data_IF_791905131854
#
_entry.id   IF_791905131854
#
_cell.length_a   1.000
_cell.length_b   1.000
_cell.length_c   1.000
_cell.angle_alpha   90.00
_cell.angle_beta   90.00
_cell.angle_gamma   90.00
#
_symmetry.space_group_name_H-M   'P 1'
#
loop_
_entity.id
_entity.type
_entity.pdbx_description
1 polymer ?
#
# COMPACT_ATOMS: atom_id res chain seq x y z
N UNK A 1 -18.16 72.87 -15.28
CA UNK A 1 -18.60 72.80 -13.88
C UNK A 1 -18.66 71.92 -13.36
N UNK A 2 -19.80 71.31 -14.81
CA UNK A 2 -20.97 69.92 -14.24
C UNK A 2 -20.45 68.74 -14.77
N UNK A 3 -19.30 69.17 -15.93
CA UNK A 3 -18.32 67.45 -16.03
C UNK A 3 -17.77 66.73 -14.98
N UNK A 4 -16.77 68.05 -14.35
CA UNK A 4 -15.80 67.05 -12.88
C UNK A 4 -17.08 66.73 -12.14
N UNK A 5 -17.75 66.73 -11.91
CA UNK A 5 -18.89 66.07 -11.09
C UNK A 5 -19.41 65.07 -11.41
N UNK A 6 -19.42 65.05 -13.49
CA UNK A 6 -19.94 63.46 -13.28
C UNK A 6 -18.63 62.41 -13.62
N UNK A 7 -18.08 63.01 -13.57
CA UNK A 7 -16.36 62.05 -13.93
C UNK A 7 -16.17 61.92 -12.36
N UNK A 8 -16.23 62.59 -11.49
CA UNK A 8 -16.43 62.57 -10.19
C UNK A 8 -17.39 61.12 -9.50
N UNK A 9 -18.02 60.97 -10.13
CA UNK A 9 -19.53 60.45 -9.70
C UNK A 9 -19.06 58.61 -10.17
N UNK A 10 -18.74 58.50 -11.33
CA UNK A 10 -18.27 57.66 -12.31
C UNK A 10 -17.14 57.30 -12.00
N UNK A 11 -16.27 57.57 -11.39
CA UNK A 11 -14.76 56.74 -10.99
C UNK A 11 -15.16 56.32 -9.43
N UNK A 12 -15.88 56.95 -8.47
CA UNK A 12 -16.67 56.62 -7.77
C UNK A 12 -17.47 55.26 -7.38
N UNK A 13 -18.23 55.37 -8.39
CA UNK A 13 -19.33 53.82 -8.71
C UNK A 13 -18.45 53.07 -9.57
N UNK A 14 -16.80 53.21 -10.47
CA UNK A 14 -16.01 52.50 -10.86
C UNK A 14 -15.74 51.59 -9.71
N UNK A 15 -14.56 52.36 -9.01
CA UNK A 15 -14.02 52.30 -8.01
C UNK A 15 -14.65 50.69 -6.77
N UNK A 16 -15.87 51.48 -6.57
CA UNK A 16 -17.37 50.57 -5.70
C UNK A 16 -17.28 49.44 -6.62
N UNK A 17 -17.48 49.51 -7.80
CA UNK A 17 -17.61 48.30 -8.25
C UNK A 17 -16.42 47.12 -8.43
N UNK A 18 -15.21 47.52 -8.07
CA UNK A 18 -13.77 46.95 -8.68
C UNK A 18 -13.75 46.74 -7.39
N UNK A 19 -13.81 47.37 -5.99
CA UNK A 19 -13.65 46.86 -4.86
C UNK A 19 -15.13 45.65 -4.09
N UNK A 20 -16.27 45.77 -4.60
CA UNK A 20 -17.29 45.17 -4.61
C UNK A 20 -16.56 43.06 -5.11
N UNK A 21 -16.15 43.72 -6.64
CA UNK A 21 -15.26 42.23 -6.91
C UNK A 21 -14.33 42.05 -6.42
N UNK A 22 -13.59 42.38 -5.94
CA UNK A 22 -12.10 41.85 -5.20
C UNK A 22 -12.58 41.54 -3.48
N UNK A 23 -13.85 41.87 -3.27
CA UNK A 23 -14.27 41.14 -1.98
C UNK A 23 -15.08 40.03 -1.86
N UNK A 24 -15.62 39.98 -2.96
CA UNK A 24 -16.14 38.99 -3.63
C UNK A 24 -14.84 37.61 -4.31
N UNK A 25 -13.96 37.62 -4.57
CA UNK A 25 -12.68 36.95 -5.22
C UNK A 25 -12.39 36.46 -3.36
N UNK A 26 -12.03 37.73 -2.87
CA UNK A 26 -11.37 36.68 -1.56
C UNK A 26 -12.15 36.68 -0.60
N UNK A 27 -13.50 36.43 -0.68
CA UNK A 27 -14.68 35.80 -0.10
C UNK A 27 -14.50 34.40 -0.27
N UNK A 28 -14.73 34.16 -2.00
CA UNK A 28 -14.47 32.77 -2.57
C UNK A 28 -13.30 32.23 -2.20
N UNK A 29 -12.17 32.60 -2.09
CA UNK A 29 -10.67 31.86 -1.81
C UNK A 29 -10.96 31.54 -0.28
N UNK A 30 -11.48 32.55 0.55
CA UNK A 30 -11.42 31.94 1.86
C UNK A 30 -12.64 30.96 2.07
N UNK A 31 -13.23 30.82 1.49
CA UNK A 31 -14.46 30.04 1.99
C UNK A 31 -14.02 28.78 1.39
N UNK A 32 -13.51 28.18 -0.16
CA UNK A 32 -12.51 27.28 -0.34
C UNK A 32 -11.53 26.82 0.89
N UNK A 33 -10.59 27.51 1.62
CA UNK A 33 -9.51 27.33 2.27
C UNK A 33 -10.05 27.04 3.57
N UNK A 34 -11.62 27.25 3.83
CA UNK A 34 -12.66 26.86 4.88
C UNK A 34 -13.35 25.74 4.80
N UNK A 35 -13.33 25.10 3.47
CA UNK A 35 -13.91 23.88 2.96
C UNK A 35 -13.11 22.95 2.87
N UNK A 36 -11.99 23.28 2.53
CA UNK A 36 -10.55 22.10 2.86
C UNK A 36 -9.94 22.07 4.01
N UNK A 37 -10.14 23.03 4.74
CA UNK A 37 -9.58 23.07 6.53
C UNK A 37 -11.28 21.96 7.17
N UNK A 38 -12.08 21.91 6.65
CA UNK A 38 -13.52 21.32 7.02
C UNK A 38 -13.29 19.52 6.27
N UNK A 39 -13.00 19.60 5.40
CA UNK A 39 -12.53 18.06 4.40
C UNK A 39 -11.24 17.37 5.32
N UNK A 40 -10.24 18.11 5.71
CA UNK A 40 -9.28 17.58 6.42
C UNK A 40 -9.62 17.02 8.01
N UNK A 41 -9.98 18.28 8.59
CA UNK A 41 -10.71 18.11 9.94
C UNK A 41 -12.21 16.49 10.25
N UNK A 42 -12.87 16.83 8.83
CA UNK A 42 -13.68 15.33 8.77
C UNK A 42 -12.74 14.36 8.48
N UNK A 43 -12.04 13.81 7.30
CA UNK A 43 -11.13 12.57 6.93
C UNK A 43 -10.72 12.66 8.68
N UNK A 44 -10.10 12.92 9.28
CA UNK A 44 -9.35 12.92 10.78
C UNK A 44 -9.61 12.61 11.51
N UNK A 45 -11.36 12.73 11.76
CA UNK A 45 -11.99 12.10 12.49
C UNK A 45 -12.46 11.43 12.00
N UNK A 46 -12.76 11.24 10.48
CA UNK A 46 -13.38 10.03 10.49
C UNK A 46 -12.31 8.35 10.13
N UNK A 47 -10.95 9.07 10.58
CA UNK A 47 -9.80 7.79 10.27
C UNK A 47 -10.31 7.50 11.72
N UNK A 48 -9.94 8.29 13.18
CA UNK A 48 -9.92 8.17 14.54
C UNK A 48 -11.63 7.02 14.52
N UNK A 49 -12.68 7.67 14.08
CA UNK A 49 -13.55 6.79 14.70
C UNK A 49 -13.87 5.78 13.44
N UNK A 50 -13.62 5.51 12.28
CA UNK A 50 -13.17 3.71 11.73
C UNK A 50 -12.11 3.43 12.37
N UNK A 51 -10.89 3.54 13.11
CA UNK A 51 -9.83 3.23 13.92
C UNK A 51 -10.60 2.18 14.87
N UNK A 52 -11.77 2.78 15.80
CA UNK A 52 -11.93 2.82 17.52
C UNK A 52 -13.19 1.49 16.95
N UNK A 53 -13.91 1.86 15.97
CA UNK A 53 -14.32 0.67 16.02
C UNK A 53 -14.09 -0.95 15.12
N UNK A 54 -12.87 -0.24 14.57
CA UNK A 54 -11.90 -1.76 14.00
C UNK A 54 -11.22 -2.16 15.57
N UNK A 55 -10.90 -1.72 16.24
CA UNK A 55 -10.50 -1.60 17.57
C UNK A 55 -11.58 -2.93 18.57
N UNK A 56 -12.93 -2.21 18.12
CA UNK A 56 -13.83 -2.64 19.48
C UNK A 56 -14.10 -3.89 18.53
N UNK A 57 -14.63 -4.23 17.05
CA UNK A 57 -14.44 -4.79 16.55
C UNK A 57 -13.70 -6.37 16.45
N UNK A 58 -12.51 -6.12 16.60
CA UNK A 58 -11.30 -6.89 16.94
C UNK A 58 -11.11 -7.31 18.40
N UNK A 59 -11.69 -6.36 19.06
CA UNK A 59 -11.45 -7.37 20.77
C UNK A 59 -12.74 -7.97 20.91
N UNK A 60 -14.02 -7.46 20.81
CA UNK A 60 -15.16 -8.55 20.11
C UNK A 60 -15.02 -9.85 19.17
N UNK A 61 -14.21 -9.33 18.40
CA UNK A 61 -13.61 -11.16 17.76
C UNK A 61 -12.70 -12.15 18.66
N UNK A 62 -11.44 -11.19 19.16
CA UNK A 62 -10.91 -11.85 20.12
C UNK A 62 -11.51 -12.64 21.03
N UNK A 63 -12.66 -12.08 21.82
CA UNK A 63 -13.53 -12.59 22.95
C UNK A 63 -14.54 -13.82 22.71
N UNK A 64 -14.92 -13.45 21.54
CA UNK A 64 -15.73 -14.81 20.11
C UNK A 64 -14.85 -16.00 20.22
N UNK A 65 -13.64 -15.67 19.33
CA UNK A 65 -13.13 -16.52 18.41
C UNK A 65 -12.17 -17.56 19.57
N UNK A 66 -12.29 -18.87 19.11
CA UNK A 66 -11.30 -19.69 19.72
C UNK A 66 -9.70 -20.24 19.17
N UNK A 67 -8.99 -20.93 19.69
CA UNK A 67 -7.29 -20.98 18.92
C UNK A 67 -6.85 -20.16 17.98
N UNK A 68 -6.82 -20.63 16.97
CA UNK A 68 -5.56 -19.95 16.25
C UNK A 68 -6.48 -18.56 15.82
N UNK A 69 -7.57 -18.50 15.46
CA UNK A 69 -8.14 -17.21 14.52
C UNK A 69 -8.35 -16.35 16.47
N UNK A 70 -8.52 -16.60 17.53
CA UNK A 70 -8.40 -15.76 18.36
C UNK A 70 -6.49 -14.94 18.46
N UNK A 71 -5.96 -16.00 18.16
CA UNK A 71 -4.65 -15.39 18.28
C UNK A 71 -4.28 -14.52 17.09
N UNK A 72 -4.81 -14.13 15.91
CA UNK A 72 -4.87 -13.61 15.32
C UNK A 72 -5.88 -12.45 15.50
N UNK A 73 -7.14 -12.85 15.98
CA UNK A 73 -7.85 -11.04 16.23
C UNK A 73 -7.48 -10.22 17.43
N UNK A 74 -6.16 -11.37 18.56
CA UNK A 74 -5.73 -10.38 19.37
C UNK A 74 -4.49 -9.64 19.21
N UNK A 75 -3.63 -10.59 17.45
CA UNK A 75 -2.78 -9.64 17.56
C UNK A 75 -3.27 -8.44 16.68
N UNK A 76 -4.25 -8.28 15.73
CA UNK A 76 -5.00 -7.50 14.95
C UNK A 76 -5.33 -6.17 15.99
N UNK A 77 -5.69 -6.61 17.36
CA UNK A 77 -6.31 -5.70 18.07
C UNK A 77 -5.04 -5.09 18.83
N UNK A 78 -3.74 -5.32 19.29
CA UNK A 78 -2.51 -5.03 19.50
C UNK A 78 -1.86 -4.14 18.71
N UNK A 79 -1.79 -4.49 17.30
CA UNK A 79 -1.34 -3.88 16.35
C UNK A 79 -2.56 -2.40 15.96
N UNK A 80 -3.55 -2.71 15.81
CA UNK A 80 -4.50 -1.43 15.59
C UNK A 80 -4.49 -0.27 16.96
N UNK A 81 -4.24 -1.30 18.18
CA UNK A 81 -3.55 -0.10 19.47
C UNK A 81 -2.05 0.59 19.38
N UNK A 82 -1.45 0.03 18.81
CA UNK A 82 0.10 0.65 18.38
C UNK A 82 0.07 1.51 17.32
N UNK A 83 -0.75 1.31 15.95
CA UNK A 83 -0.94 1.99 15.21
C UNK A 83 -1.76 3.41 15.24
N UNK A 84 -2.55 3.78 16.73
CA UNK A 84 -2.89 4.60 16.72
C UNK A 84 -1.81 5.57 18.03
N UNK A 85 -0.89 5.38 18.22
CA UNK A 85 0.62 5.77 18.52
C UNK A 85 1.72 6.15 17.14
N UNK A 86 1.30 6.02 15.86
CA UNK A 86 2.00 5.53 14.81
C UNK A 86 2.27 7.10 14.29
N UNK A 87 3.33 7.84 14.75
CA UNK A 87 3.93 8.92 14.43
C UNK A 87 4.40 8.47 13.35
N UNK A 88 4.09 9.97 12.09
CA UNK A 88 3.99 9.57 10.77
C UNK A 88 5.73 9.35 10.32
N UNK A 89 6.82 9.62 11.25
CA UNK A 89 8.25 8.83 10.86
C UNK A 89 8.32 7.26 10.59
N UNK A 90 7.27 6.81 11.04
CA UNK A 90 7.21 5.23 11.24
C UNK A 90 6.71 4.66 9.99
N UNK A 91 5.50 5.17 9.23
CA UNK A 91 5.43 4.72 7.87
C UNK A 91 6.98 5.18 6.51
N UNK A 92 7.16 6.20 6.97
CA UNK A 92 8.99 6.62 6.26
C UNK A 92 9.81 6.04 6.31
N UNK A 93 9.94 5.56 7.71
CA UNK A 93 10.89 3.61 7.80
C UNK A 93 10.60 2.70 7.44
N UNK A 94 9.36 2.15 7.55
CA UNK A 94 8.70 1.24 6.93
C UNK A 94 8.86 0.80 5.29
N UNK A 95 8.76 1.69 4.81
CA UNK A 95 9.05 2.14 3.23
C UNK A 95 10.60 2.07 3.15
N UNK A 96 11.65 2.41 3.92
CA UNK A 96 12.82 2.44 3.78
C UNK A 96 13.25 1.10 4.26
N UNK A 97 12.77 0.38 4.65
CA UNK A 97 13.28 -0.94 5.57
C UNK A 97 12.70 -1.87 4.55
N UNK A 98 11.50 -2.12 4.31
CA UNK A 98 10.81 -2.50 2.95
C UNK A 98 11.80 -2.53 1.45
N UNK A 99 12.23 -1.30 1.25
CA UNK A 99 13.35 -1.16 -0.12
C UNK A 99 14.58 -1.59 0.41
N UNK A 100 15.00 -1.53 1.81
CA UNK A 100 16.34 -2.30 2.01
C UNK A 100 16.14 -3.97 2.28
N UNK A 101 15.01 -4.31 2.72
CA UNK A 101 14.72 -5.84 2.75
C UNK A 101 14.88 -6.36 1.25
N UNK A 102 14.25 -5.86 0.47
CA UNK A 102 13.90 -6.07 -1.35
C UNK A 102 14.76 -6.40 -1.62
N UNK A 103 16.66 -5.08 -1.24
CA UNK A 103 17.63 -5.41 -1.98
C UNK A 103 18.21 -6.54 -1.45
N UNK A 104 18.21 -6.57 0.05
CA UNK A 104 19.02 -7.78 0.27
C UNK A 104 19.03 -8.71 0.00
N UNK A 105 17.37 -8.90 -0.02
CA UNK A 105 16.77 -10.62 -0.73
C UNK A 105 17.23 -10.69 -1.95
N UNK A 106 17.28 -9.40 -2.70
CA UNK A 106 17.45 -9.49 -4.19
C UNK A 106 19.29 -10.03 -4.60
N UNK A 107 19.95 -9.26 -3.25
CA UNK A 107 21.46 -9.98 -3.47
C UNK A 107 21.70 -11.19 -2.81
N UNK A 108 21.30 -11.86 -2.32
CA UNK A 108 21.22 -13.53 -1.75
C UNK A 108 20.76 -14.19 -2.83
N UNK A 109 19.53 -14.07 -3.59
CA UNK A 109 19.47 -14.91 -4.77
C UNK A 109 20.28 -14.89 -5.87
N UNK A 110 21.06 -13.49 -6.12
CA UNK A 110 21.87 -13.06 -7.05
C UNK A 110 23.24 -14.13 -6.78
N UNK A 111 23.75 -14.14 -5.05
CA UNK A 111 24.57 -15.14 -4.66
C UNK A 111 24.27 -16.58 -4.81
N UNK A 112 23.19 -17.02 -4.42
CA UNK A 112 22.44 -18.32 -4.96
C UNK A 112 22.49 -18.69 -6.18
N UNK A 113 22.40 -18.12 -6.99
CA UNK A 113 22.14 -18.20 -8.36
C UNK A 113 23.49 -18.31 -8.95
N UNK A 114 24.73 -17.52 -8.59
CA UNK A 114 25.94 -17.56 -9.13
C UNK A 114 26.79 -18.89 -8.63
N UNK A 115 26.33 -19.54 -7.47
CA UNK A 115 26.97 -20.47 -6.31
C UNK A 115 26.38 -21.56 -6.86
N UNK A 116 25.53 -21.84 -7.74
CA UNK A 116 24.31 -22.41 -8.48
C UNK A 116 25.31 -22.88 -9.30
N UNK A 117 25.57 -21.74 -10.57
CA UNK A 117 26.05 -21.72 -11.65
C UNK A 117 27.64 -22.16 -11.65
N UNK A 118 28.15 -21.76 -10.54
CA UNK A 118 29.90 -22.58 -10.51
C UNK A 118 29.90 -23.77 -10.42
N UNK A 119 28.98 -24.33 -9.57
CA UNK A 119 28.70 -25.65 -9.52
C UNK A 119 28.01 -26.39 -10.51
N UNK A 120 27.47 -25.77 -11.39
CA UNK A 120 26.74 -26.54 -12.59
C UNK A 120 27.99 -26.75 -13.56
N UNK A 121 28.40 -25.51 -13.47
CA UNK A 121 30.31 -25.45 -14.54
C UNK A 121 31.41 -26.24 -14.26
N UNK A 122 31.23 -26.65 -12.82
CA UNK A 122 32.29 -27.88 -12.32
C UNK A 122 32.01 -28.79 -12.40
N UNK A 123 30.71 -29.50 -12.31
CA UNK A 123 29.78 -30.64 -12.94
C UNK A 123 29.84 -30.66 -14.14
N UNK A 124 29.89 -30.24 -14.93
CA UNK A 124 30.29 -29.90 -16.40
C UNK A 124 32.30 -30.42 -16.72
N UNK A 125 32.79 -29.64 -16.54
CA UNK A 125 34.09 -29.70 -16.39
C UNK A 125 34.31 -31.48 -15.67
N UNK A 126 33.67 -31.40 -14.96
CA UNK A 126 34.25 -33.12 -14.31
C UNK A 126 33.31 -33.95 -14.99
N UNK A 127 32.29 -34.01 -15.65
CA UNK A 127 31.99 -34.85 -16.86
C UNK A 127 32.59 -34.82 -18.41
N UNK A 128 33.44 -34.91 -18.28
CA UNK A 128 34.28 -35.47 -19.67
C UNK A 128 33.97 -37.07 -19.15
N UNK A 129 33.28 -37.29 -20.34
CA UNK A 129 33.24 -38.82 -20.76
C UNK A 129 31.91 -39.63 -19.84
N UNK A 130 30.88 -39.89 -20.04
CA UNK A 130 30.25 -41.15 -20.25
C UNK A 130 28.99 -40.92 -21.18
N UNK A 131 29.28 -41.80 -22.47
CA UNK A 131 28.30 -41.91 -23.00
C UNK A 131 26.99 -42.08 -22.44
N UNK A 132 25.71 -41.35 -22.48
CA UNK A 132 24.62 -42.33 -22.20
C UNK A 132 24.09 -43.04 -22.74
N UNK A 133 23.76 -44.67 -22.46
CA UNK A 133 23.40 -45.84 -22.99
C UNK A 133 21.74 -45.58 -22.70
N UNK A 134 21.48 -45.14 -23.83
CA UNK A 134 20.03 -44.96 -24.54
C UNK A 134 19.00 -46.15 -23.61
N UNK A 135 18.54 -45.88 -22.60
CA UNK A 135 17.54 -46.75 -22.23
C UNK A 135 16.14 -46.85 -22.65
N UNK A 136 15.93 -48.47 -23.24
CA UNK A 136 14.58 -48.57 -24.03
C UNK A 136 13.50 -47.89 -22.91
N UNK A 137 12.42 -47.74 -23.85
CA UNK A 137 10.93 -47.86 -22.69
C UNK A 137 10.78 -48.55 -22.11
N UNK A 138 9.82 -48.53 -20.98
CA UNK A 138 9.38 -49.39 -19.89
C UNK A 138 8.12 -50.20 -20.83
N UNK A 139 8.09 -51.41 -20.90
CA UNK A 139 7.49 -52.03 -21.35
C UNK A 139 6.66 -52.66 -20.11
N UNK A 140 5.33 -52.33 -19.87
CA UNK A 140 4.55 -52.75 -18.56
C UNK A 140 4.24 -54.28 -19.26
N UNK A 141 4.76 -55.33 -18.20
CA UNK A 141 4.53 -57.12 -18.95
C UNK A 141 2.67 -57.03 -17.65
N UNK A 142 1.73 -57.33 -18.33
CA UNK A 142 0.78 -58.52 -18.17
C UNK A 142 -0.50 -57.61 -17.14
N UNK A 143 -1.16 -56.74 -17.79
CA UNK A 143 -2.26 -56.67 -17.35
C UNK A 143 -3.61 -57.85 -18.80
N UNK A 144 -3.79 -59.03 -18.58
CA UNK A 144 -4.55 -60.08 -19.42
C UNK A 144 -5.13 -61.19 -18.19
N UNK A 145 -5.58 -60.73 -17.64
CA UNK A 145 -7.54 -60.74 -18.17
C UNK A 145 -8.04 -62.41 -17.87
N UNK A 146 -9.03 -62.67 -17.13
CA UNK A 146 -9.77 -63.66 -17.75
C UNK A 146 -9.56 -64.86 -16.73
N UNK A 147 -10.53 -65.50 -15.75
CA UNK A 147 -11.90 -65.92 -15.33
C UNK A 147 -12.54 -66.62 -16.41
N UNK A 148 -12.22 -68.44 -15.91
CA UNK A 148 -12.74 -69.52 -16.33
C UNK A 148 -12.67 -70.39 -15.71
N UNK A 149 -14.00 -71.22 -15.11
CA UNK A 149 -13.70 -72.74 -14.51
C UNK A 149 -14.20 -72.97 -13.31
#
# INVERSE_FOLDING_TARGET
MFENLFDNLKEKIQKNQEKKRLEKEDFARMQREVDFQRKQIFEDEFKKNALEVAKAQAKKDAAKLSGLQKLRATNRARNLERAETGNPMSMFSKLSEYTQKNMARRDENLKRTEEMRSTAKQMVQDKKVINPQIRKPFQPSGFGNKLNG
#
